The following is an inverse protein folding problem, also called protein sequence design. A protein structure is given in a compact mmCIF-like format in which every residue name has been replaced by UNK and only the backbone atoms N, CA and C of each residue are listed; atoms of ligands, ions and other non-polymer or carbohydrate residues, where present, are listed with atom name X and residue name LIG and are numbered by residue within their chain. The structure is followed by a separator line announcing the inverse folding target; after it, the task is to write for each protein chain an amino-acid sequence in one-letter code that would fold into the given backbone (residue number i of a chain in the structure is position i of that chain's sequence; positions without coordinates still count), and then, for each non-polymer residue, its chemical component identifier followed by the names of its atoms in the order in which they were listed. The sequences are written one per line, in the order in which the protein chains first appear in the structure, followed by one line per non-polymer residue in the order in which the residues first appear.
data_IF_397511020732
#
_entry.id   IF_397511020732
#
_cell.length_a   1.000
_cell.length_b   1.000
_cell.length_c   1.000
_cell.angle_alpha   90.00
_cell.angle_beta   90.00
_cell.angle_gamma   90.00
#
_symmetry.space_group_name_H-M   'P 1'
#
loop_
_entity.id
_entity.type
_entity.pdbx_description
1 polymer ?
#
# COMPACT_ATOMS: atom_id res chain seq x y z
N UNK A 1 -32.62 -19.00 4.62
CA UNK A 1 -32.24 -18.26 3.84
C UNK A 1 -30.98 -17.41 4.28
N UNK A 2 -30.72 -17.61 5.39
CA UNK A 2 -29.34 -17.02 5.69
C UNK A 2 -27.84 -17.41 5.67
N UNK A 3 -28.12 -18.35 5.12
CA UNK A 3 -26.69 -19.70 5.07
C UNK A 3 -26.24 -19.01 3.70
N UNK A 4 -27.12 -18.71 2.52
CA UNK A 4 -26.71 -19.02 1.35
C UNK A 4 -26.45 -17.32 1.30
N UNK A 5 -26.93 -15.99 1.76
CA UNK A 5 -26.34 -15.07 1.38
C UNK A 5 -24.80 -14.88 2.19
N UNK A 6 -24.89 -15.61 3.15
CA UNK A 6 -23.52 -15.42 3.84
C UNK A 6 -22.50 -15.80 2.70
N UNK A 7 -22.28 -17.09 2.31
CA UNK A 7 -21.52 -18.18 1.78
C UNK A 7 -21.18 -16.52 -0.04
N UNK A 8 -22.13 -16.65 -0.53
CA UNK A 8 -22.02 -15.61 -1.39
C UNK A 8 -21.11 -14.59 -0.74
N UNK A 9 -21.61 -13.73 0.19
CA UNK A 9 -20.85 -12.46 0.42
C UNK A 9 -19.26 -13.12 0.87
N UNK A 10 -18.91 -13.37 1.25
CA UNK A 10 -17.40 -14.11 1.45
C UNK A 10 -17.21 -14.60 0.41
N UNK A 11 -17.80 -15.30 -0.51
CA UNK A 11 -17.03 -15.45 -2.70
C UNK A 11 -16.57 -13.84 -3.07
N UNK A 12 -17.45 -13.13 -2.52
CA UNK A 12 -17.37 -11.75 -3.39
C UNK A 12 -16.05 -11.23 -2.75
N UNK A 13 -16.40 -11.29 -1.95
CA UNK A 13 -15.24 -10.57 -0.86
C UNK A 13 -13.62 -11.17 -1.63
N UNK A 14 -13.45 -12.18 -1.10
CA UNK A 14 -12.59 -13.14 -1.99
C UNK A 14 -11.99 -13.15 -3.23
N UNK A 15 -13.16 -13.14 -4.06
CA UNK A 15 -12.83 -12.68 -5.24
C UNK A 15 -12.60 -11.11 -6.07
N UNK A 16 -12.84 -10.49 -5.06
CA UNK A 16 -12.29 -8.88 -4.96
C UNK A 16 -10.97 -8.92 -4.65
N UNK A 17 -10.59 -9.12 -3.46
CA UNK A 17 -9.24 -9.58 -2.84
C UNK A 17 -8.19 -9.97 -3.73
N UNK A 18 -8.22 -11.31 -4.68
CA UNK A 18 -7.77 -11.82 -5.80
C UNK A 18 -7.23 -11.40 -6.83
N UNK A 19 -8.76 -10.45 -6.79
CA UNK A 19 -8.55 -9.44 -8.62
C UNK A 19 -7.78 -8.25 -8.02
N UNK A 20 -8.09 -7.78 -6.98
CA UNK A 20 -7.41 -6.65 -6.91
C UNK A 20 -5.85 -6.92 -6.00
N UNK A 21 -5.29 -7.87 -6.09
CA UNK A 21 -4.37 -8.44 -5.74
C UNK A 21 -3.31 -8.24 -7.13
N UNK A 22 -3.69 -9.66 -7.90
CA UNK A 22 -3.34 -9.88 -9.30
C UNK A 22 -3.25 -8.51 -9.86
N UNK A 23 -4.41 -7.48 -9.78
CA UNK A 23 -4.43 -6.10 -10.12
C UNK A 23 -2.88 -5.63 -10.04
N UNK A 24 -3.30 -5.46 -8.44
CA UNK A 24 -1.61 -4.65 -7.98
C UNK A 24 -0.39 -5.00 -8.15
N UNK A 25 -0.48 -6.35 -8.53
CA UNK A 25 0.71 -7.08 -8.88
C UNK A 25 1.66 -6.90 -9.87
N UNK A 26 0.40 -7.03 -11.07
CA UNK A 26 0.63 -6.35 -12.32
C UNK A 26 0.79 -4.96 -13.09
N UNK A 27 0.53 -4.44 -12.02
CA UNK A 27 0.67 -2.56 -11.83
C UNK A 27 2.20 -2.52 -11.66
N UNK A 28 2.48 -3.25 -10.82
CA UNK A 28 3.77 -3.00 -9.91
C UNK A 28 4.92 -3.45 -10.80
N UNK A 29 4.70 -4.33 -11.60
CA UNK A 29 5.20 -5.11 -12.20
C UNK A 29 6.01 -4.28 -13.31
N UNK A 30 4.44 -3.40 -13.80
CA UNK A 30 4.90 -2.61 -15.43
C UNK A 30 5.11 -1.68 -15.05
N UNK A 31 5.42 -1.24 -13.69
CA UNK A 31 6.02 0.30 -13.35
C UNK A 31 7.76 0.44 -12.79
N UNK A 32 7.84 -1.19 -12.47
CA UNK A 32 9.43 -1.66 -11.38
C UNK A 32 10.18 -1.11 -12.53
N UNK A 33 10.63 -0.82 -14.01
CA UNK A 33 11.41 -0.32 -14.70
C UNK A 33 11.50 1.29 -14.23
N UNK A 34 10.17 1.99 -14.21
CA UNK A 34 10.58 3.53 -13.78
C UNK A 34 11.07 3.58 -12.57
N UNK A 35 10.42 2.73 -11.55
CA UNK A 35 10.41 2.98 -9.89
C UNK A 35 12.11 2.37 -9.46
N UNK A 36 12.75 1.85 -10.40
CA UNK A 36 14.25 1.73 -10.72
C UNK A 36 15.44 3.02 -11.68
N UNK A 37 14.44 3.51 -12.18
CA UNK A 37 15.18 5.07 -12.64
C UNK A 37 15.06 6.05 -11.61
N UNK A 38 13.90 6.05 -10.89
CA UNK A 38 13.27 7.11 -9.92
C UNK A 38 14.26 6.41 -8.90
N UNK A 39 14.81 5.36 -8.05
CA UNK A 39 15.32 5.18 -7.21
C UNK A 39 16.99 5.25 -7.09
N UNK A 40 17.24 5.22 -8.77
CA UNK A 40 19.06 5.55 -9.20
C UNK A 40 18.89 6.97 -9.11
N UNK A 41 18.54 8.06 -9.19
CA UNK A 41 18.43 9.34 -9.36
C UNK A 41 18.02 9.59 -7.69
N UNK A 42 17.44 9.05 -6.84
CA UNK A 42 17.20 9.35 -5.37
C UNK A 42 18.61 8.58 -4.80
N UNK A 43 19.03 7.82 -5.11
CA UNK A 43 20.09 7.42 -4.41
C UNK A 43 21.52 8.03 -4.91
N UNK A 44 21.37 8.52 -6.07
CA UNK A 44 22.52 9.85 -6.52
C UNK A 44 22.61 11.38 -6.57
N UNK A 45 21.38 11.69 -5.87
CA UNK A 45 21.39 12.82 -5.74
C UNK A 45 21.09 13.75 -6.71
N UNK A 46 21.39 13.19 -7.75
CA UNK A 46 21.18 13.79 -9.47
C UNK A 46 19.73 14.73 -9.87
N UNK A 47 19.43 15.81 -10.54
CA UNK A 47 18.28 16.17 -11.01
C UNK A 47 17.98 15.38 -12.17
N UNK A 48 16.46 15.48 -12.24
CA UNK A 48 16.21 14.47 -12.77
C UNK A 48 16.04 14.84 -14.48
N UNK A 49 16.23 14.18 -15.54
CA UNK A 49 16.30 14.52 -17.01
C UNK A 49 15.68 13.26 -17.75
N UNK A 50 14.55 13.71 -18.56
CA UNK A 50 14.15 12.51 -19.28
C UNK A 50 15.00 11.53 -19.96
N UNK A 51 16.23 12.16 -20.86
CA UNK A 51 16.88 11.73 -21.68
C UNK A 51 17.95 11.30 -21.06
N UNK A 52 18.25 11.73 -20.01
CA UNK A 52 19.51 11.24 -19.00
C UNK A 52 18.59 9.56 -18.22
N UNK A 53 17.56 10.03 -18.08
CA UNK A 53 17.03 8.68 -17.90
C UNK A 53 16.71 7.22 -18.24
N UNK A 54 16.41 8.11 -19.84
CA UNK A 54 16.56 6.77 -20.73
C UNK A 54 18.24 6.23 -21.21
N UNK A 55 18.91 7.29 -21.06
CA UNK A 55 20.48 6.97 -20.97
C UNK A 55 20.63 5.66 -20.10
N UNK A 56 20.63 6.24 -18.37
CA UNK A 56 20.70 5.61 -17.46
C UNK A 56 19.94 3.70 -17.58
N UNK A 57 18.81 4.03 -18.25
CA UNK A 57 18.10 2.55 -18.23
C UNK A 57 18.94 1.75 -19.44
N UNK A 58 19.16 2.18 -20.70
CA UNK A 58 19.97 1.26 -21.83
C UNK A 58 21.46 1.00 -21.38
N UNK A 59 22.32 1.62 -20.06
CA UNK A 59 23.40 1.55 -19.22
C UNK A 59 23.10 0.45 -18.60
N UNK A 60 22.28 0.50 -17.80
CA UNK A 60 21.48 -0.85 -16.85
C UNK A 60 21.63 -2.31 -17.50
N UNK A 61 21.06 -1.79 -18.55
CA UNK A 61 20.83 -3.19 -19.19
C UNK A 61 21.84 -3.75 -20.15
N UNK A 62 22.58 -3.00 -20.60
CA UNK A 62 23.61 -3.30 -21.07
C UNK A 62 24.78 -3.47 -20.51
N UNK A 63 24.87 -3.48 -18.71
CA UNK A 63 25.86 -3.81 -18.15
C UNK A 63 25.14 -5.17 -17.37
N UNK A 64 24.19 -5.14 -17.13
CA UNK A 64 23.46 -6.06 -15.93
C UNK A 64 21.88 -7.04 -17.05
N UNK A 65 21.94 -7.01 -18.20
CA UNK A 65 20.83 -7.74 -18.79
C UNK A 65 19.56 -6.73 -18.69
N UNK A 66 18.07 -6.95 -19.57
CA UNK A 66 16.98 -6.83 -19.22
C UNK A 66 16.41 -7.18 -17.63
N UNK A 67 16.27 -8.40 -17.06
CA UNK A 67 15.58 -8.49 -15.94
C UNK A 67 16.49 -7.51 -15.05
N UNK A 68 17.53 -7.56 -14.85
CA UNK A 68 17.93 -6.53 -13.89
C UNK A 68 16.94 -5.17 -13.39
N UNK A 69 16.19 -4.52 -14.07
CA UNK A 69 14.96 -3.36 -14.74
C UNK A 69 14.10 -4.33 -13.24
N UNK A 70 13.84 -5.45 -12.90
CA UNK A 70 12.93 -5.95 -12.18
C UNK A 70 13.63 -6.13 -10.69
N UNK A 71 14.55 -5.98 -10.62
CA UNK A 71 15.36 -6.39 -9.14
C UNK A 71 14.66 -5.58 -8.10
N UNK A 72 14.62 -6.08 -7.03
CA UNK A 72 13.72 -5.87 -6.19
C UNK A 72 12.34 -5.89 -5.99
N UNK A 73 11.93 -6.46 -7.07
CA UNK A 73 10.01 -6.11 -7.26
C UNK A 73 9.66 -7.96 -6.94
N UNK A 74 10.30 -8.84 -6.72
CA UNK A 74 10.17 -9.82 -5.96
C UNK A 74 9.19 -9.76 -4.56
N UNK A 75 10.36 -8.85 -3.77
CA UNK A 75 9.83 -8.51 -2.49
C UNK A 75 8.92 -7.14 -2.35
N UNK A 76 8.62 -6.54 -3.80
CA UNK A 76 7.07 -5.61 -3.59
C UNK A 76 6.28 -6.77 -3.65
N UNK A 77 6.04 -6.84 -4.98
CA UNK A 77 5.14 -8.20 -5.09
C UNK A 77 4.40 -8.93 -3.55
N UNK A 78 5.69 -9.52 -2.94
CA UNK A 78 4.99 -10.45 -2.03
C UNK A 78 4.31 -9.67 -1.13
N UNK A 79 4.79 -8.08 -0.60
CA UNK A 79 4.21 -7.02 0.30
C UNK A 79 3.00 -6.65 -0.17
N UNK A 80 2.20 -6.91 -1.53
CA UNK A 80 0.78 -6.30 -1.27
C UNK A 80 -0.18 -6.32 -0.88
N UNK A 81 0.02 -7.88 -1.17
CA UNK A 81 -1.37 -8.32 -0.27
C UNK A 81 -1.85 -7.91 1.30
N UNK A 82 -0.26 -8.54 2.00
CA UNK A 82 -0.15 -8.67 3.66
C UNK A 82 -0.06 -6.84 3.77
N UNK A 83 0.44 -6.33 3.17
CA UNK A 83 -0.08 -4.63 3.53
C UNK A 83 -1.15 -4.35 3.31
N UNK A 84 -1.66 -4.42 2.20
CA UNK A 84 -3.42 -4.04 2.35
C UNK A 84 -4.55 -4.98 3.01
N UNK A 85 -3.99 -5.93 3.06
CA UNK A 85 -5.18 -6.95 4.55
C UNK A 85 -4.96 -6.35 5.60
N UNK A 86 -3.82 -6.05 6.07
CA UNK A 86 -3.59 -5.82 7.43
C UNK A 86 -4.65 -4.28 7.39
N UNK A 87 -3.52 -3.30 6.71
CA UNK A 87 -4.02 -1.84 6.50
C UNK A 87 -5.38 -1.81 6.86
N UNK A 88 -6.61 -2.55 5.86
CA UNK A 88 -7.37 -2.52 5.65
C UNK A 88 -8.36 -3.13 6.30
N UNK A 89 -7.73 -4.11 7.50
CA UNK A 89 -8.62 -5.13 8.40
C UNK A 89 -8.58 -3.95 9.68
N UNK A 90 -7.34 -3.43 10.23
CA UNK A 90 -7.05 -2.56 10.95
C UNK A 90 -8.13 -1.56 11.00
N UNK A 91 -8.12 -0.48 9.90
CA UNK A 91 -8.83 0.21 9.44
C UNK A 91 -10.00 0.19 10.25
N UNK A 92 -11.00 -1.01 9.91
CA UNK A 92 -12.61 -1.00 9.94
C UNK A 92 -12.28 -1.60 11.38
N UNK A 93 -11.22 -1.93 12.17
CA UNK A 93 -11.66 -1.93 13.52
C UNK A 93 -11.63 -0.90 14.30
N UNK A 94 -10.74 -0.22 13.93
CA UNK A 94 -10.19 0.95 14.46
C UNK A 94 -11.96 1.93 14.22
N UNK A 95 -12.43 1.93 13.48
CA UNK A 95 -13.64 2.75 13.05
C UNK A 95 -14.50 2.28 13.89
N UNK A 96 -14.49 0.76 14.01
CA UNK A 96 -15.65 -0.01 15.04
C UNK A 96 -15.43 0.62 16.64
N UNK A 97 -13.59 0.86 16.58
CA UNK A 97 -13.70 1.33 18.20
C UNK A 97 -13.89 2.40 18.53
N UNK A 98 -14.24 3.25 17.60
CA UNK A 98 -14.12 4.98 17.60
C UNK A 98 -15.52 5.21 17.23
N UNK A 99 -16.32 4.19 17.14
CA UNK A 99 -17.95 4.69 16.73
C UNK A 99 -17.92 5.78 15.37
N UNK A 100 -17.31 5.04 14.29
CA UNK A 100 -16.90 6.51 13.28
C UNK A 100 -17.75 5.45 12.29
N UNK A 101 -18.81 4.43 12.00
CA UNK A 101 -19.19 3.71 11.31
C UNK A 101 -20.05 4.40 10.11
N UNK A 102 -20.92 4.95 10.63
CA UNK A 102 -21.98 6.19 9.67
C UNK A 102 -21.38 7.17 9.12
N UNK A 103 -21.70 7.67 8.07
CA UNK A 103 -21.56 9.13 7.34
C UNK A 103 -21.38 10.04 8.52
N UNK A 104 -22.93 9.92 9.35
CA UNK A 104 -22.54 11.53 10.16
C UNK A 104 -21.09 10.92 10.98
N UNK A 105 -21.06 10.40 12.23
CA UNK A 105 -20.43 10.11 12.97
C UNK A 105 -18.56 10.80 11.93
N UNK A 106 -18.48 9.80 10.61
CA UNK A 106 -17.47 10.38 10.24
C UNK A 106 -17.24 11.76 10.12
N UNK A 107 -18.49 12.57 10.00
CA UNK A 107 -18.36 14.11 9.55
C UNK A 107 -18.55 14.42 10.71
N UNK A 108 -18.99 14.07 11.93
CA UNK A 108 -18.57 14.79 13.57
C UNK A 108 -17.69 14.89 13.70
N UNK A 109 -16.42 13.63 13.64
CA UNK A 109 -15.42 13.18 14.51
C UNK A 109 -13.89 13.22 13.15
N UNK A 110 -14.09 14.10 12.14
CA UNK A 110 -12.62 14.09 10.97
C UNK A 110 -11.33 13.47 11.62
N UNK A 111 -11.16 14.33 13.16
CA UNK A 111 -9.92 13.65 13.62
C UNK A 111 -9.81 12.43 13.90
N UNK A 112 -10.69 11.41 14.05
CA UNK A 112 -11.26 9.96 14.28
C UNK A 112 -10.68 8.90 13.32
N UNK A 113 -11.30 9.70 12.40
CA UNK A 113 -10.91 9.11 10.93
C UNK A 113 -9.53 9.58 10.28
N UNK A 114 -8.83 10.58 10.49
CA UNK A 114 -7.27 10.62 10.10
C UNK A 114 -6.37 9.76 11.21
N UNK A 115 -6.79 9.64 11.94
CA UNK A 115 -6.03 8.77 13.59
C UNK A 115 -6.31 7.48 12.88
N UNK A 116 -7.26 7.06 12.68
CA UNK A 116 -8.08 5.76 12.55
C UNK A 116 -7.02 5.32 10.76
N UNK A 117 -6.92 6.08 10.42
CA UNK A 117 -6.07 6.25 8.86
C UNK A 117 -4.42 5.99 9.29
N UNK A 118 -4.23 6.66 10.13
CA UNK A 118 -3.05 6.83 10.08
C UNK A 118 -2.32 5.49 11.22
N UNK A 119 -3.36 4.99 12.25
CA UNK A 119 -2.82 3.77 13.34
C UNK A 119 -3.09 2.38 11.78
N UNK A 120 -4.42 2.74 11.38
CA UNK A 120 -3.94 1.31 10.24
C UNK A 120 -2.73 1.19 9.37
N UNK A 121 -2.18 2.61 8.77
CA UNK A 121 -0.96 2.17 7.83
C UNK A 121 0.34 1.97 8.79
N UNK A 122 0.49 2.56 10.20
CA UNK A 122 1.55 1.93 11.36
C UNK A 122 1.35 0.52 11.45
N UNK A 123 0.26 0.28 11.58
CA UNK A 123 0.56 -1.53 11.57
C UNK A 123 0.43 -1.95 10.87
N UNK A 124 0.20 -1.24 9.61
CA UNK A 124 0.66 -2.35 8.37
C UNK A 124 2.19 -2.08 7.90
N UNK A 125 2.39 -1.22 8.42
CA UNK A 125 4.00 -1.15 7.71
C UNK A 125 4.88 -1.27 8.86
N UNK A 126 4.55 -1.47 10.25
CA UNK A 126 4.94 -2.47 11.21
C UNK A 126 5.52 -3.87 10.71
N UNK A 127 4.60 -4.57 10.30
CA UNK A 127 4.48 -5.89 10.13
C UNK A 127 5.21 -6.06 8.84
N UNK A 128 5.06 -5.07 7.46
CA UNK A 128 5.87 -5.77 6.16
C UNK A 128 6.74 -4.59 5.94
N UNK A 129 7.53 -3.84 7.17
CA UNK A 129 8.22 -3.50 6.85
C UNK A 129 9.97 -4.29 6.52
N UNK A 130 10.11 -5.19 6.85
CA UNK A 130 10.99 -6.22 6.97
C UNK A 130 11.39 -6.86 4.86
N UNK A 131 10.23 -6.91 4.59
CA UNK A 131 10.01 -6.44 2.73
C UNK A 131 10.39 -5.27 1.95
N UNK A 132 10.04 -4.06 2.97
CA UNK A 132 10.56 -3.16 2.19
C UNK A 132 12.07 -2.90 2.20
N UNK A 133 12.51 -3.52 3.07
CA UNK A 133 13.93 -3.65 3.49
C UNK A 133 15.15 -4.54 2.48
N UNK A 134 14.22 -5.75 2.48
CA UNK A 134 14.25 -6.85 1.15
C UNK A 134 14.57 -5.61 -0.02
N UNK A 135 13.78 -5.44 -0.54
CA UNK A 135 13.54 -4.19 -1.90
C UNK A 135 14.74 -3.90 -1.61
N UNK A 136 14.66 -2.75 -0.98
CA UNK A 136 16.12 -1.73 -0.95
C UNK A 136 17.06 -2.31 -1.48
N UNK A 137 17.79 -3.23 -0.35
CA UNK A 137 19.05 -4.10 -0.46
C UNK A 137 18.98 -4.92 -1.88
N UNK A 138 18.20 -5.92 -2.70
CA UNK A 138 18.06 -6.03 -3.03
C UNK A 138 17.99 -5.20 -4.40
N UNK A 139 17.69 -3.67 -4.51
CA UNK A 139 18.64 -2.91 -5.45
C UNK A 139 19.17 -2.29 -5.39
N UNK A 140 20.01 -2.29 -4.10
CA UNK A 140 21.42 -1.48 -4.25
C UNK A 140 22.39 -2.43 -3.80
N UNK A 141 22.58 -3.43 -3.36
CA UNK A 141 23.11 -4.67 -3.54
C UNK A 141 22.91 -5.78 -4.38
N UNK A 142 24.12 -6.26 -5.61
CA UNK A 142 23.43 -7.63 -6.09
C UNK A 142 23.80 -8.52 -5.83
N UNK A 143 24.39 -8.62 -4.97
CA UNK A 143 24.99 -10.31 -4.33
C UNK A 143 23.48 -10.94 -4.12
N UNK A 144 22.28 -10.04 -3.64
CA UNK A 144 21.13 -11.04 -2.85
C UNK A 144 20.66 -11.20 -4.42
N UNK A 145 19.86 -12.94 -4.54
CA UNK A 145 19.19 -13.32 -5.69
C UNK A 145 17.63 -12.91 -5.46
N UNK A 146 17.35 -13.29 -4.29
CA UNK A 146 16.04 -13.61 -3.94
C UNK A 146 15.59 -12.70 -2.22
N UNK A 147 14.70 -12.47 -2.36
CA UNK A 147 13.87 -12.05 -0.75
C UNK A 147 14.34 -12.86 0.37
N UNK A 148 14.49 -14.52 0.05
CA UNK A 148 14.84 -15.48 1.48
C UNK A 148 16.33 -15.69 1.18
N UNK A 149 17.22 -14.94 0.38
CA UNK A 149 18.78 -14.83 0.93
C UNK A 149 19.02 -13.41 1.80
N UNK A 150 18.28 -12.37 1.36
CA UNK A 150 18.20 -11.36 2.53
C UNK A 150 17.94 -11.04 3.47
N UNK A 151 16.81 -12.03 3.78
CA UNK A 151 15.82 -12.53 5.38
C UNK A 151 17.41 -13.58 5.74
N UNK A 152 17.76 -14.44 5.64
CA UNK A 152 18.81 -15.52 6.05
C UNK A 152 19.62 -15.01 6.11
N UNK A 153 20.41 -13.76 5.50
CA UNK A 153 21.84 -12.89 5.50
C UNK A 153 21.39 -12.21 6.79
N UNK A 154 19.92 -11.63 7.14
CA UNK A 154 19.94 -10.86 7.97
C UNK A 154 19.69 -11.18 9.31
N UNK A 155 19.21 -12.26 9.47
CA UNK A 155 19.48 -13.41 10.43
C UNK A 155 20.44 -14.02 10.99
N UNK A 156 21.35 -14.37 10.09
CA UNK A 156 23.04 -15.08 10.11
C UNK A 156 24.10 -13.94 10.52
N UNK A 157 23.55 -12.78 10.30
CA UNK A 157 24.71 -11.81 10.33
C UNK A 157 24.82 -11.36 11.69
N UNK A 158 26.01 -11.90 12.86
CA UNK A 158 26.27 -11.16 13.71
C UNK A 158 26.30 -9.23 13.91
N UNK A 159 26.50 -8.62 12.61
CA UNK A 159 26.48 -7.27 12.93
C UNK A 159 24.92 -6.72 12.88
N UNK A 160 24.34 -7.35 12.43
CA UNK A 160 22.67 -6.52 12.10
C UNK A 160 21.88 -7.09 12.91
N UNK A 161 21.63 -7.06 14.17
CA UNK A 161 20.84 -7.26 15.08
C UNK A 161 19.56 -6.56 15.02
N UNK A 162 19.63 -4.76 14.31
CA UNK A 162 18.02 -4.35 13.76
C UNK A 162 18.37 -4.01 12.07
N UNK A 163 19.05 -5.17 11.32
CA UNK A 163 19.27 -5.36 9.96
C UNK A 163 17.86 -5.06 9.50
N UNK A 164 17.23 -5.78 9.66
CA UNK A 164 15.49 -5.90 8.63
C UNK A 164 14.63 -4.65 9.20
N UNK A 165 14.59 -3.84 10.14
CA UNK A 165 14.12 -2.30 10.64
C UNK A 165 15.11 -1.51 10.35
N UNK A 166 16.12 -1.31 10.45
CA UNK A 166 17.28 0.03 10.08
C UNK A 166 16.33 0.94 9.00
N UNK A 167 16.07 1.83 9.65
CA UNK A 167 15.70 2.96 8.86
C UNK A 167 13.64 3.11 9.56
N UNK A 168 13.83 2.86 10.03
CA UNK A 168 11.96 2.38 10.11
C UNK A 168 11.29 3.84 10.95
N UNK A 169 12.74 4.63 11.46
CA UNK A 169 11.30 5.84 12.12
C UNK A 169 11.22 6.91 10.78
N UNK A 170 12.42 7.10 9.71
CA UNK A 170 12.27 7.72 7.98
C UNK A 170 10.60 6.89 7.91
N UNK A 171 10.39 6.20 7.94
CA UNK A 171 9.37 5.40 7.14
C UNK A 171 8.01 6.18 7.70
N UNK A 172 8.08 5.35 9.10
CA UNK A 172 6.59 5.80 9.97
C UNK A 172 6.82 7.54 9.75
N UNK A 173 7.11 8.39 9.90
CA UNK A 173 6.98 10.00 9.50
C UNK A 173 6.44 10.21 8.66
N UNK A 174 7.07 9.13 6.98
CA UNK A 174 6.46 9.34 5.94
C UNK A 174 5.26 9.18 5.97
N UNK A 175 4.80 7.65 6.63
CA UNK A 175 3.30 6.80 5.70
C UNK A 175 2.44 7.54 7.02
N UNK A 176 2.72 7.83 8.02
CA UNK A 176 1.63 8.28 9.35
C UNK A 176 0.52 9.02 8.43
N UNK A 177 0.77 10.41 8.19
CA UNK A 177 0.59 11.45 7.14
C UNK A 177 -0.19 10.87 6.33
N UNK A 178 0.58 10.24 5.38
CA UNK A 178 0.09 10.18 3.79
C UNK A 178 -0.95 8.79 4.15
N UNK A 179 -1.49 7.81 4.66
CA UNK A 179 -2.04 7.32 5.43
C UNK A 179 -3.59 7.70 6.22
N UNK A 180 -3.10 8.65 6.92
CA UNK A 180 -4.30 9.50 7.61
C UNK A 180 -4.74 10.25 6.81
N UNK A 181 -4.07 10.75 5.85
CA UNK A 181 -4.81 12.02 4.71
C UNK A 181 -5.51 10.95 3.88
N UNK A 182 -4.75 10.32 3.14
CA UNK A 182 -5.33 9.07 2.20
C UNK A 182 -6.70 8.53 2.46
N UNK A 183 -6.60 8.23 3.38
CA UNK A 183 -8.15 7.79 4.14
C UNK A 183 -9.09 8.04 4.42
N UNK A 184 -8.69 9.66 5.34
CA UNK A 184 -9.29 11.00 5.91
C UNK A 184 -10.21 11.06 4.32
N UNK A 185 -9.78 11.56 3.19
CA UNK A 185 -9.65 11.91 1.72
C UNK A 185 -10.96 10.69 1.33
N UNK A 186 -10.42 9.67 0.98
CA UNK A 186 -11.58 8.69 0.50
C UNK A 186 -13.02 8.22 1.31
N UNK A 187 -12.32 8.53 2.99
CA UNK A 187 -13.85 8.29 3.90
C UNK A 187 -14.86 9.83 3.67
N UNK A 188 -14.30 11.21 3.24
CA UNK A 188 -14.68 12.23 2.70
C UNK A 188 -15.61 12.67 1.93
N UNK A 189 -14.90 11.80 0.43
CA UNK A 189 -15.50 11.22 -0.85
C UNK A 189 -16.92 10.46 -0.93
N UNK A 190 -16.67 10.03 0.14
CA UNK A 190 -17.59 8.34 0.16
C UNK A 190 -18.88 9.03 0.45
N UNK A 191 -18.73 10.11 2.06
CA UNK A 191 -19.65 10.50 2.64
C UNK A 191 -20.37 11.28 1.72
N UNK A 192 -19.62 12.08 1.25
CA UNK A 192 -20.26 12.94 0.05
C UNK A 192 -20.74 12.64 -1.11
N UNK A 193 -20.88 11.10 -1.29
CA UNK A 193 -21.48 10.83 -2.63
C UNK A 193 -22.60 10.39 -2.01
N UNK A 194 -22.76 9.35 -0.99
CA UNK A 194 -24.10 8.66 -0.65
C UNK A 194 -24.72 9.42 0.26
N UNK A 195 -23.89 10.73 1.07
CA UNK A 195 -25.09 12.00 1.37
C UNK A 195 -26.41 12.07 0.33
N UNK A 196 -25.78 12.53 -1.08
CA UNK A 196 -26.37 13.02 -2.24
C UNK A 196 -27.33 12.26 -2.68
N UNK A 197 -26.38 10.54 -2.57
CA UNK A 197 -27.43 9.65 -3.13
C UNK A 197 -28.42 9.59 -2.37
N UNK A 198 -28.51 9.69 -0.85
CA UNK A 198 -29.78 9.83 0.11
C UNK A 198 -30.31 10.25 0.07
N UNK A 199 -30.12 11.50 -0.33
CA UNK A 199 -30.99 13.06 -0.47
C UNK A 199 -31.72 12.85 -1.75
N UNK A 200 -31.37 12.52 -2.84
CA UNK A 200 -31.85 12.02 -4.28
C UNK A 200 -33.29 10.90 -3.90
N UNK A 201 -32.88 10.19 -2.90
CA UNK A 201 -33.97 8.66 -3.02
C UNK A 201 -34.85 9.51 -1.58
N UNK A 202 -34.57 10.29 -0.80
CA UNK A 202 -35.56 10.85 -0.03
C UNK A 202 -36.21 11.69 -1.11
N UNK A 203 -35.76 12.45 -1.45
CA UNK A 203 -36.98 13.30 -2.84
C UNK A 203 -37.83 12.83 -3.60
N UNK A 204 -37.40 11.58 -4.20
CA UNK A 204 -38.35 10.77 -5.02
C UNK A 204 -39.55 10.09 -3.97
N UNK A 205 -38.95 9.69 -2.96
CA UNK A 205 -40.14 9.02 -1.98
C UNK A 205 -41.18 9.99 -1.49
N UNK A 206 -40.89 11.35 -1.29
CA UNK A 206 -41.76 12.42 -0.95
C UNK A 206 -42.44 12.55 -2.53
N UNK A 207 -42.12 12.55 -3.70
CA UNK A 207 -42.58 12.97 -4.72
C UNK A 207 -43.55 12.02 -5.22
N UNK A 208 -43.42 10.52 -4.73
CA UNK A 208 -44.14 9.56 -4.87
C UNK A 208 -45.78 9.59 -4.13
N UNK A 209 -45.43 10.02 -2.86
CA UNK A 209 -46.10 10.26 -1.89
C UNK A 209 -47.38 11.30 -2.56
N UNK A 210 -47.52 11.92 -2.59
CA UNK A 210 -47.83 13.32 -3.32
C UNK A 210 -49.11 13.35 -4.86
#
# INVERSE_FOLDING_TARGET
MGFKNRSETESQVRNALIAGSISGMVTKTLAAPIDRIKIYYQVRNKPFSFSEGMSVAKKIIKKRGIHSMWRGNSASLIRVVPYAAIQFTVHEQLKSIFDIRTYEQKLKKPGLCLTAGALAGLTAISCTYPLDVCRARMITDHTYKNVWEVMKRAFTSKDHKYGLYRGFMPAVIAIVPYTGVSFFVYELFKTRYFAQAKYSNDRLMLAIQK
#
